data_IF_980012357665
#
_entry.id   IF_980012357665
#
_cell.length_a   1.000
_cell.length_b   1.000
_cell.length_c   1.000
_cell.angle_alpha   90.00
_cell.angle_beta   90.00
_cell.angle_gamma   90.00
#
_symmetry.space_group_name_H-M   'P 1'
#
loop_
_entity.id
_entity.type
_entity.pdbx_description
1 polymer ?
#
# COMPACT_ATOMS: atom_id res chain seq x y z
N UNK A 1 -16.18 25.98 -7.48
CA UNK A 1 -16.72 25.37 -6.07
C UNK A 1 -17.00 25.49 -5.09
N UNK A 2 -17.95 26.23 -4.13
CA UNK A 2 -18.49 26.29 -2.92
C UNK A 2 -17.13 26.28 -1.83
N UNK A 3 -16.93 27.18 -0.92
CA UNK A 3 -15.81 26.93 0.27
C UNK A 3 -16.22 25.42 1.14
N UNK A 4 -17.29 24.88 1.21
CA UNK A 4 -17.63 24.16 1.98
C UNK A 4 -17.27 22.61 1.13
N UNK A 5 -17.52 22.62 -0.19
CA UNK A 5 -17.41 21.60 -1.06
C UNK A 5 -15.77 21.57 -1.23
N UNK A 6 -15.03 22.68 -1.65
CA UNK A 6 -13.41 22.51 -1.27
C UNK A 6 -12.81 22.16 -0.10
N UNK A 7 -12.82 22.30 0.73
CA UNK A 7 -12.31 22.00 2.55
C UNK A 7 -12.83 20.51 2.26
N UNK A 8 -14.37 19.58 1.92
CA UNK A 8 -14.39 18.38 1.35
C UNK A 8 -13.72 17.77 0.81
N UNK A 9 -13.09 18.13 -0.55
CA UNK A 9 -12.64 17.91 -1.39
C UNK A 9 -10.72 17.63 -1.17
N UNK A 10 -10.38 18.63 -0.70
CA UNK A 10 -8.90 18.59 -0.14
C UNK A 10 -9.24 17.56 0.80
N UNK A 11 -10.07 17.40 2.24
CA UNK A 11 -10.18 16.41 3.74
C UNK A 11 -9.88 14.78 2.41
N UNK A 12 -10.87 14.84 1.89
CA UNK A 12 -11.09 13.44 0.91
C UNK A 12 -9.88 13.02 0.64
N UNK A 13 -9.10 13.75 -0.25
CA UNK A 13 -7.68 14.04 -0.85
C UNK A 13 -6.50 13.53 -0.25
N UNK A 14 -6.60 14.03 0.96
CA UNK A 14 -5.19 13.83 2.13
C UNK A 14 -5.87 12.26 3.18
N UNK A 15 -6.95 12.20 3.31
CA UNK A 15 -7.56 10.84 3.96
C UNK A 15 -7.36 9.75 2.97
N UNK A 16 -7.20 9.77 1.97
CA UNK A 16 -6.76 9.01 0.55
C UNK A 16 -5.59 8.67 0.68
N UNK A 17 -4.33 9.62 1.31
CA UNK A 17 -2.73 9.59 1.84
C UNK A 17 -2.31 9.27 2.74
N UNK A 18 -3.39 9.21 3.83
CA UNK A 18 -3.61 8.20 5.36
C UNK A 18 -4.09 6.70 4.58
N UNK A 19 -4.58 6.51 4.16
CA UNK A 19 -4.39 5.16 3.96
C UNK A 19 -3.86 4.54 2.64
N UNK A 20 -3.55 5.42 1.75
CA UNK A 20 -2.24 4.86 1.21
C UNK A 20 -1.49 4.74 1.69
N UNK A 21 -0.71 5.35 2.63
CA UNK A 21 0.52 4.83 3.50
C UNK A 21 0.79 4.03 4.58
N UNK A 22 -0.51 3.29 4.32
CA UNK A 22 -0.33 2.30 5.26
C UNK A 22 0.17 1.21 4.81
N UNK A 23 -0.02 0.98 2.95
CA UNK A 23 0.28 -0.10 1.99
C UNK A 23 2.07 0.38 2.10
N UNK A 24 2.26 1.55 1.96
CA UNK A 24 3.93 2.05 2.37
C UNK A 24 4.80 1.58 3.07
N UNK A 25 3.84 1.82 4.62
CA UNK A 25 5.07 1.45 5.55
C UNK A 25 4.60 0.24 6.44
N UNK A 26 3.52 -1.01 5.90
CA UNK A 26 3.36 -1.92 6.56
C UNK A 26 3.84 -2.57 5.59
N UNK A 27 3.15 -2.83 4.56
CA UNK A 27 3.38 -4.13 3.30
C UNK A 27 4.78 -4.04 2.64
N UNK A 28 5.65 -2.65 2.54
CA UNK A 28 6.76 -2.43 1.57
C UNK A 28 7.89 -2.80 2.58
N UNK A 29 7.39 -1.43 3.59
CA UNK A 29 8.82 -1.47 4.14
C UNK A 29 9.08 -2.36 5.97
N UNK A 30 7.98 -2.28 6.06
CA UNK A 30 8.25 -3.36 7.31
C UNK A 30 7.42 -4.63 7.73
N UNK A 31 6.23 -5.54 7.72
CA UNK A 31 5.97 -6.08 7.96
C UNK A 31 6.33 -7.28 7.04
N UNK A 32 5.27 -6.98 5.71
CA UNK A 32 5.95 -8.34 4.76
C UNK A 32 6.97 -8.52 4.31
N UNK A 33 8.59 -7.61 4.12
CA UNK A 33 9.41 -8.37 3.75
C UNK A 33 9.91 -9.18 4.83
N UNK A 34 9.90 -9.33 6.27
CA UNK A 34 10.46 -10.18 7.46
C UNK A 34 8.84 -11.11 7.10
N UNK A 35 7.47 -11.23 7.04
CA UNK A 35 6.98 -12.04 6.78
C UNK A 35 7.36 -13.12 5.79
N UNK A 36 7.83 -12.29 4.43
CA UNK A 36 7.65 -13.13 3.31
C UNK A 36 9.25 -14.19 3.85
N UNK A 37 10.33 -13.63 4.40
CA UNK A 37 11.18 -14.31 4.90
C UNK A 37 11.40 -15.36 5.84
N UNK A 38 10.76 -14.86 6.65
CA UNK A 38 10.65 -15.88 7.83
C UNK A 38 9.20 -17.04 7.95
N UNK A 39 8.38 -16.79 7.38
CA UNK A 39 7.35 -17.42 7.07
C UNK A 39 6.74 -18.05 5.61
N UNK A 40 6.51 -17.14 4.49
CA UNK A 40 6.19 -17.49 3.30
C UNK A 40 7.19 -18.34 2.73
N UNK A 41 8.71 -17.93 2.88
CA UNK A 41 9.31 -18.46 2.13
C UNK A 41 10.44 -19.54 3.24
N UNK A 42 9.93 -19.70 4.08
CA UNK A 42 10.55 -20.43 5.22
C UNK A 42 11.16 -21.79 5.11
N UNK A 43 10.52 -22.78 4.06
CA UNK A 43 10.88 -23.20 3.31
C UNK A 43 12.30 -23.89 2.43
N UNK A 44 12.58 -22.53 2.12
CA UNK A 44 14.00 -22.23 0.92
C UNK A 44 14.66 -21.94 2.29
N UNK A 45 16.25 -22.24 1.61
CA UNK A 45 17.31 -21.18 2.30
C UNK A 45 17.26 -20.07 2.65
N UNK A 46 18.05 -19.27 3.36
CA UNK A 46 17.89 -17.83 3.64
C UNK A 46 18.44 -16.92 2.80
N UNK A 47 19.39 -17.45 2.06
CA UNK A 47 19.99 -16.42 1.08
C UNK A 47 19.12 -16.59 -0.07
N UNK A 48 18.06 -17.76 -0.84
CA UNK A 48 17.32 -17.91 -2.23
C UNK A 48 16.07 -17.40 -1.01
N UNK A 49 15.30 -17.15 0.02
CA UNK A 49 14.39 -16.66 0.34
C UNK A 49 14.32 -15.00 -0.20
N UNK A 50 15.48 -14.61 0.24
CA UNK A 50 16.29 -13.18 0.38
C UNK A 50 16.30 -12.43 -1.40
N UNK A 51 16.74 -13.48 -2.31
CA UNK A 51 16.77 -13.20 -3.38
C UNK A 51 15.53 -13.75 -4.12
N UNK A 52 15.00 -14.39 -3.98
CA UNK A 52 13.37 -14.46 -4.26
C UNK A 52 12.69 -12.93 -3.62
N UNK A 53 13.14 -12.63 -2.83
CA UNK A 53 12.14 -11.01 -2.30
C UNK A 53 12.49 -10.13 -3.57
N UNK A 54 13.95 -9.96 -3.58
CA UNK A 54 14.98 -9.19 -4.14
C UNK A 54 14.51 -8.67 -5.58
N UNK A 55 13.77 -10.30 -6.16
CA UNK A 55 13.62 -10.63 -7.34
C UNK A 55 12.06 -10.17 -7.42
N UNK A 56 11.22 -10.36 -6.97
CA UNK A 56 10.06 -10.09 -6.46
C UNK A 56 9.76 -8.20 -6.75
N UNK A 57 10.38 -7.41 -5.87
CA UNK A 57 10.06 -6.34 -5.52
C UNK A 57 10.85 -5.59 -6.66
N UNK A 58 11.18 -6.05 -7.46
CA UNK A 58 12.34 -5.79 -8.47
C UNK A 58 11.60 -5.56 -9.60
N UNK A 59 11.21 -6.57 -10.50
CA UNK A 59 9.84 -7.26 -10.65
C UNK A 59 8.75 -6.04 -10.76
N UNK A 60 8.27 -6.09 -9.51
CA UNK A 60 7.17 -5.82 -9.00
C UNK A 60 7.83 -3.93 -10.10
N UNK A 61 8.38 -3.38 -9.38
CA UNK A 61 9.08 -1.92 -9.82
C UNK A 61 9.34 -1.89 -11.14
N UNK A 62 9.52 -2.70 -11.96
CA UNK A 62 9.73 -2.85 -13.46
C UNK A 62 8.25 -3.11 -13.89
N UNK A 63 7.62 -3.65 -13.67
CA UNK A 63 6.08 -3.38 -14.13
C UNK A 63 5.14 -2.55 -14.11
N UNK A 64 5.98 -1.59 -12.67
CA UNK A 64 5.09 -0.05 -12.09
C UNK A 64 5.91 0.49 -13.23
N UNK A 65 7.44 0.77 -13.42
CA UNK A 65 8.05 1.74 -14.22
C UNK A 65 7.82 1.67 -15.85
N UNK A 66 7.21 0.50 -16.42
CA UNK A 66 6.45 0.16 -17.67
C UNK A 66 5.16 0.47 -17.66
N UNK A 67 4.35 0.83 -16.81
CA UNK A 67 2.96 0.60 -16.86
C UNK A 67 2.90 2.14 -16.45
N UNK A 68 3.41 2.87 -15.84
CA UNK A 68 3.57 4.16 -15.39
C UNK A 68 3.14 5.37 -16.75
N UNK A 69 4.20 5.45 -17.57
CA UNK A 69 3.55 6.51 -18.35
C UNK A 69 2.24 6.29 -19.26
N UNK A 70 2.12 4.95 -19.21
CA UNK A 70 0.75 4.86 -19.99
C UNK A 70 0.08 5.18 -18.90
N UNK A 71 -0.45 4.98 -17.61
CA UNK A 71 -1.34 5.92 -16.91
C UNK A 71 -1.37 6.88 -16.62
N UNK A 72 -0.13 7.89 -16.89
CA UNK A 72 0.22 9.21 -17.08
C UNK A 72 -0.93 9.84 -18.17
N UNK A 73 -0.57 9.36 -19.08
CA UNK A 73 -0.81 9.51 -19.85
C UNK A 73 -2.37 9.37 -20.28
N UNK A 74 -3.16 8.26 -19.67
CA UNK A 74 -4.59 8.20 -19.53
C UNK A 74 -5.17 9.03 -18.56
N UNK A 75 -4.49 9.22 -17.68
CA UNK A 75 -4.60 10.06 -16.95
C UNK A 75 -5.10 11.78 -17.29
N UNK A 76 -3.72 12.24 -18.16
CA UNK A 76 -4.37 13.64 -18.88
C UNK A 76 -4.56 14.09 -19.78
N UNK A 77 -5.24 12.67 -20.87
CA UNK A 77 -6.34 12.82 -21.72
C UNK A 77 -8.03 12.29 -21.04
N UNK A 78 -8.02 10.99 -20.42
CA UNK A 78 -9.23 10.64 -19.93
C UNK A 78 -9.66 11.56 -18.65
N UNK A 79 -11.00 12.11 -18.97
CA UNK A 79 -11.68 13.32 -17.61
C UNK A 79 -12.42 12.15 -16.67
N UNK A 80 -11.48 10.36 -16.11
CA UNK A 80 -12.75 9.75 -15.44
C UNK A 80 -11.25 9.08 -14.77
N UNK A 81 -10.39 9.60 -14.07
CA UNK A 81 -9.49 9.48 -13.22
C UNK A 81 -10.27 9.19 -11.70
N UNK A 82 -11.04 9.73 -11.18
CA UNK A 82 -11.58 8.77 -9.82
C UNK A 82 -12.22 7.36 -10.17
N UNK A 83 -12.60 6.80 -11.56
CA UNK A 83 -12.78 5.75 -11.47
C UNK A 83 -11.23 5.07 -11.76
N UNK A 84 -10.78 5.31 -12.44
CA UNK A 84 -8.93 4.68 -12.21
C UNK A 84 -8.69 4.72 -11.05
N UNK A 85 -8.84 5.60 -9.91
CA UNK A 85 -8.04 5.10 -8.90
C UNK A 85 -8.63 4.36 -8.31
N UNK A 86 -10.47 4.20 -8.00
CA UNK A 86 -11.38 2.88 -7.62
C UNK A 86 -11.14 2.03 -7.52
N UNK A 87 -10.53 1.54 -8.99
CA UNK A 87 -10.03 0.07 -10.05
C UNK A 87 -8.97 -0.14 -9.13
N UNK A 88 -7.69 0.55 -9.57
CA UNK A 88 -6.02 0.38 -9.14
C UNK A 88 -5.69 0.31 -7.42
N UNK A 89 -7.10 1.11 -6.39
CA UNK A 89 -6.68 1.02 -5.26
C UNK A 89 -7.79 -0.55 -4.78
N UNK A 90 -8.71 -0.32 -5.67
CA UNK A 90 -9.66 -1.72 -5.16
C UNK A 90 -8.84 -3.33 -5.87
N UNK A 91 -8.01 -2.91 -6.61
CA UNK A 91 -6.96 -4.07 -6.84
C UNK A 91 -5.94 -4.77 -5.97
N UNK A 92 -5.64 -2.92 -5.06
CA UNK A 92 -4.47 -2.94 -4.13
C UNK A 92 -4.55 -3.52 -2.69
N UNK A 93 -5.62 -3.12 -1.99
CA UNK A 93 -6.73 -3.27 -1.59
C UNK A 93 -6.76 -4.69 -1.58
N UNK A 94 -7.63 -5.52 -2.49
CA UNK A 94 -7.53 -6.78 -2.57
C UNK A 94 -6.32 -8.18 -2.15
N UNK A 95 -5.14 -7.52 -3.07
CA UNK A 95 -4.70 -8.22 -3.32
C UNK A 95 -3.80 -7.99 -1.82
N UNK A 96 -3.41 -7.36 -0.63
CA UNK A 96 -3.31 -6.73 0.47
C UNK A 96 -4.15 -7.85 1.19
N UNK A 97 -5.33 -7.57 1.36
CA UNK A 97 -6.02 -8.36 2.01
C UNK A 97 -6.00 -9.72 1.67
N UNK A 98 -6.01 -10.31 0.65
CA UNK A 98 -5.51 -11.50 0.68
C UNK A 98 -4.12 -12.18 0.64
N UNK A 99 -3.32 -11.34 1.28
CA UNK A 99 -2.25 -11.83 1.95
C UNK A 99 -1.99 -12.11 3.36
N UNK A 100 -3.79 -12.10 4.08
CA UNK A 100 -3.91 -12.82 5.04
C UNK A 100 -3.80 -14.51 4.81
N UNK A 101 -4.00 -15.08 3.55
CA UNK A 101 -4.40 -16.00 3.33
C UNK A 101 -2.33 -16.78 3.41
N UNK A 102 -1.66 -16.22 2.87
CA UNK A 102 -0.64 -16.81 2.65
C UNK A 102 0.12 -17.29 3.82
N UNK A 103 0.59 -18.94 3.88
CA UNK A 103 0.85 -19.27 5.43
C UNK A 103 2.20 -19.99 4.41
N UNK A 104 3.31 -20.83 5.95
CA UNK A 104 4.48 -21.19 5.33
C UNK A 104 4.12 -21.67 4.01
N UNK A 105 5.92 -21.61 3.30
CA UNK A 105 5.80 -22.08 2.05
C UNK A 105 5.02 -21.39 1.16
N UNK A 106 4.56 -20.05 1.14
CA UNK A 106 3.42 -19.74 0.16
C UNK A 106 4.22 -18.60 -0.54
N UNK A 107 5.33 -18.79 -0.44
CA UNK A 107 6.44 -18.01 -0.82
C UNK A 107 5.62 -17.38 -2.71
N UNK A 108 5.43 -18.24 -3.43
CA UNK A 108 5.16 -17.64 -4.91
C UNK A 108 3.36 -16.97 -4.60
N UNK A 109 2.91 -17.46 -3.49
CA UNK A 109 1.33 -16.32 -3.77
C UNK A 109 1.62 -15.20 -3.05
N UNK A 110 2.71 -14.92 -2.37
CA UNK A 110 2.84 -13.74 -1.36
C UNK A 110 3.48 -12.81 -2.59
N UNK A 111 4.49 -13.49 -3.58
CA UNK A 111 4.72 -12.81 -4.89
C UNK A 111 4.06 -12.26 -5.64
N UNK A 112 2.87 -13.05 -5.64
CA UNK A 112 2.31 -12.45 -7.16
C UNK A 112 0.98 -11.31 -6.04
N UNK A 113 0.32 -11.73 -4.86
CA UNK A 113 0.21 -10.61 -4.12
C UNK A 113 0.82 -9.12 -3.98
N UNK A 114 1.96 -9.37 -3.78
CA UNK A 114 3.00 -8.32 -4.01
C UNK A 114 2.93 -7.33 -4.96
N UNK A 115 3.15 -8.27 -6.36
CA UNK A 115 3.08 -7.53 -7.06
C UNK A 115 1.66 -6.80 -7.90
N UNK A 116 0.61 -7.42 -7.33
CA UNK A 116 -0.76 -7.00 -7.43
C UNK A 116 -0.84 -5.77 -6.69
N UNK A 117 -0.53 -6.25 -5.61
CA UNK A 117 -0.55 -4.78 -4.52
C UNK A 117 0.11 -3.94 -4.81
N UNK A 118 1.54 -3.43 -5.34
CA UNK A 118 2.31 -2.65 -5.55
C UNK A 118 1.45 -2.06 -6.91
N UNK A 119 1.30 -2.95 -8.17
CA UNK A 119 0.65 -2.03 -9.10
C UNK A 119 -0.39 -1.16 -8.88
N UNK A 120 -1.16 -2.38 -8.24
CA UNK A 120 -2.67 -0.97 -7.21
C UNK A 120 -1.92 0.35 -6.72
N UNK A 121 -1.06 -0.08 -5.50
CA UNK A 121 -0.88 1.12 -5.29
C UNK A 121 -0.50 2.69 -6.10
N UNK A 122 0.63 1.85 -6.70
CA UNK A 122 1.10 2.88 -7.86
C UNK A 122 0.36 3.22 -8.89
N UNK A 123 -0.62 2.51 -9.50
CA UNK A 123 -1.39 2.99 -10.22
C UNK A 123 -2.80 4.09 -9.89
N UNK A 124 -2.96 3.61 -8.72
CA UNK A 124 -3.67 4.80 -7.64
C UNK A 124 -3.65 5.93 -7.39
N UNK A 125 -1.72 5.85 -7.19
CA UNK A 125 -1.31 7.11 -6.72
C UNK A 125 -1.27 8.02 -8.09
N UNK A 126 -0.65 7.50 -9.59
CA UNK A 126 -0.86 8.41 -10.34
C UNK A 126 -2.44 9.10 -10.81
N UNK A 127 -3.24 8.56 -10.69
CA UNK A 127 -4.69 8.94 -10.47
C UNK A 127 -5.29 9.95 -9.76
N UNK A 128 -4.64 9.75 -8.29
CA UNK A 128 -4.60 10.47 -7.03
C UNK A 128 -3.75 11.82 -7.19
N UNK A 129 -2.55 11.87 -7.87
CA UNK A 129 -2.17 13.22 -7.87
C UNK A 129 -2.57 13.82 -9.08
N UNK A 130 -3.01 13.02 -9.76
CA UNK A 130 -3.91 13.78 -10.93
C UNK A 130 -4.79 14.73 -10.56
N UNK A 131 -5.66 14.31 -9.49
CA UNK A 131 -6.86 14.69 -9.03
C UNK A 131 -6.36 16.20 -8.44
N UNK A 132 -5.33 16.68 -8.07
CA UNK A 132 -4.99 17.48 -7.20
C UNK A 132 -4.80 18.88 -7.75
N UNK A 133 -4.52 18.84 -8.83
CA UNK A 133 -4.95 20.32 -9.80
C UNK A 133 -6.62 20.68 -9.68
N UNK A 134 -7.47 19.62 -9.23
CA UNK A 134 -8.88 19.81 -9.05
C UNK A 134 -9.64 19.97 -7.72
N UNK A 135 -8.89 19.59 -7.19
CA UNK A 135 -8.83 20.01 -5.35
C UNK A 135 -8.33 20.93 -4.96
N UNK A 136 -6.86 21.31 -5.11
CA UNK A 136 -6.29 22.51 -4.78
C UNK A 136 -6.27 24.11 -5.50
N UNK A 137 -6.22 25.05 -5.64
CA UNK A 137 -5.94 26.00 -5.88
C UNK A 137 -4.65 26.50 -6.37
N UNK A 138 -3.72 26.76 -7.66
CA UNK A 138 -2.40 26.52 -8.14
C UNK A 138 -1.44 27.32 -6.90
N UNK A 139 -2.37 28.25 -6.32
CA UNK A 139 -1.40 28.47 -5.03
C UNK A 139 -1.25 27.85 -3.42
N UNK A 140 -2.69 27.02 -3.65
CA UNK A 140 -2.34 26.66 -2.62
C UNK A 140 -2.00 25.01 -2.35
N UNK A 141 -1.89 24.38 -3.86
CA UNK A 141 -1.13 22.96 -4.31
C UNK A 141 -0.26 22.57 -3.14
N UNK A 142 0.79 23.26 -3.01
CA UNK A 142 1.85 22.93 -2.31
C UNK A 142 1.79 22.90 -1.09
N UNK A 143 0.80 23.38 -0.50
CA UNK A 143 0.39 23.41 1.00
C UNK A 143 -0.69 22.25 1.32
N UNK A 144 -1.49 21.71 0.16
CA UNK A 144 -2.31 20.78 0.57
C UNK A 144 -1.60 19.27 0.23
N UNK A 145 -0.69 19.84 -0.70
CA UNK A 145 0.10 18.45 -0.63
C UNK A 145 0.88 18.04 0.14
N UNK A 146 1.76 19.48 1.09
CA UNK A 146 2.48 19.10 1.95
C UNK A 146 1.41 18.43 3.46
N UNK A 147 0.34 18.81 3.77
CA UNK A 147 -0.52 18.37 4.72
C UNK A 147 -0.81 16.98 4.00
N UNK A 148 -0.81 16.85 3.17
CA UNK A 148 -1.54 15.52 2.97
C UNK A 148 -0.63 14.16 2.96
N UNK A 149 0.95 14.50 2.54
CA UNK A 149 1.76 14.01 2.89
C UNK A 149 2.25 13.86 4.11
N UNK A 150 2.03 14.93 5.31
CA UNK A 150 2.12 14.85 6.57
C UNK A 150 0.99 13.79 7.21
N UNK A 151 -0.07 13.95 6.94
CA UNK A 151 -0.84 12.93 7.46
C UNK A 151 -0.87 11.81 6.83
N UNK A 152 -0.31 11.03 5.42
CA UNK A 152 0.17 10.12 5.09
C UNK A 152 0.81 9.13 6.00
N UNK A 153 2.14 10.26 6.67
CA UNK A 153 2.98 9.64 7.46
C UNK A 153 2.66 9.16 8.96
N UNK A 154 1.64 10.10 9.74
CA UNK A 154 0.61 10.09 11.08
C UNK A 154 -0.07 8.29 10.22
N UNK A 155 -1.01 8.85 9.86
CA UNK A 155 -1.27 7.15 9.14
C UNK A 155 -0.84 5.94 8.95
N UNK A 156 -0.01 6.39 8.35
CA UNK A 156 0.97 5.05 7.97
C UNK A 156 1.45 4.58 9.32
N UNK A 157 1.95 5.30 10.08
CA UNK A 157 2.93 5.01 10.99
C UNK A 157 1.85 4.77 12.13
N UNK A 158 0.88 5.81 12.33
CA UNK A 158 -0.05 4.75 13.51
C UNK A 158 -0.16 3.16 13.23
N UNK A 159 -0.84 2.71 12.15
CA UNK A 159 -1.44 1.43 11.79
C UNK A 159 0.01 0.56 11.54
N UNK A 160 1.26 0.88 11.87
CA UNK A 160 2.32 0.81 11.72
C UNK A 160 2.70 -0.32 12.80
N UNK A 161 2.75 1.43 14.03
CA UNK A 161 2.91 1.01 15.27
C UNK A 161 1.74 0.08 15.86
N UNK A 162 0.41 0.36 15.58
CA UNK A 162 -0.46 -0.99 15.68
C UNK A 162 -0.15 -2.31 15.53
N UNK A 163 -0.03 -2.30 14.40
CA UNK A 163 0.93 -3.87 13.53
C UNK A 163 1.34 -4.17 14.54
N UNK A 164 2.75 -3.72 14.94
CA UNK A 164 4.31 -3.50 15.46
C UNK A 164 3.69 -4.53 16.79
N UNK A 165 3.13 -3.48 17.58
CA UNK A 165 2.40 -3.88 18.92
C UNK A 165 1.66 -4.85 19.07
N UNK A 166 0.93 -5.24 17.92
CA UNK A 166 0.24 -6.76 18.30
C UNK A 166 0.91 -7.52 17.78
N UNK A 167 1.65 -7.56 16.69
CA UNK A 167 2.98 -8.51 16.48
C UNK A 167 3.71 -9.37 17.62
N UNK A 168 4.28 -8.05 18.10
CA UNK A 168 5.03 -8.30 19.24
C UNK A 168 4.11 -8.65 20.69
N UNK A 169 3.13 -8.09 21.05
CA UNK A 169 2.39 -8.78 22.70
C UNK A 169 1.46 -9.54 22.14
N UNK A 170 1.23 -9.76 20.93
CA UNK A 170 -0.06 -10.54 20.77
C UNK A 170 -0.13 -12.13 21.07
N UNK A 171 1.16 -12.81 21.38
CA UNK A 171 1.46 -13.99 21.85
C UNK A 171 0.94 -14.10 23.20
N UNK A 172 1.74 -12.68 23.80
CA UNK A 172 1.91 -12.80 25.39
C UNK A 172 0.12 -12.62 25.59
N UNK A 173 -0.48 -11.57 25.23
CA UNK A 173 -1.68 -11.53 25.34
C UNK A 173 -3.06 -12.47 25.33
N UNK A 174 -2.72 -13.12 24.19
CA UNK A 174 -3.16 -14.38 23.96
C UNK A 174 -2.63 -15.82 23.47
N UNK A 175 -2.50 -16.56 24.72
CA UNK A 175 -1.76 -17.98 24.85
C UNK A 175 -2.31 -18.82 23.72
N UNK A 176 -1.51 -19.91 22.99
CA UNK A 176 -2.05 -20.55 21.98
C UNK A 176 -2.44 -20.47 21.17
N UNK A 177 -2.46 -19.12 20.21
CA UNK A 177 -3.11 -18.83 19.19
C UNK A 177 -1.72 -18.88 18.46
N UNK A 178 -2.22 -18.68 16.72
CA UNK A 178 -1.11 -19.32 15.69
C UNK A 178 -0.19 -17.91 15.22
N UNK A 179 1.34 -18.18 16.03
CA UNK A 179 1.84 -17.19 16.17
C UNK A 179 2.21 -16.18 14.41
N UNK A 180 1.29 -17.07 13.14
CA UNK A 180 1.45 -15.80 12.41
C UNK A 180 0.44 -15.46 12.59
N UNK A 181 -0.53 -15.24 12.99
CA UNK A 181 -1.48 -14.76 12.99
C UNK A 181 -2.19 -13.75 13.04
N UNK A 182 -0.74 -12.57 14.25
CA UNK A 182 -0.90 -11.39 14.30
C UNK A 182 -0.54 -10.66 13.33
N UNK A 183 0.93 -11.32 12.53
CA UNK A 183 1.20 -10.70 11.52
C UNK A 183 0.40 -11.08 9.80
N UNK A 184 -0.28 -12.19 10.09
CA UNK A 184 -1.42 -12.07 9.37
C UNK A 184 -3.04 -11.22 8.91
N UNK A 185 -3.14 -10.77 10.56
CA UNK A 185 -4.46 -9.53 10.80
C UNK A 185 -3.50 -8.23 10.21
N UNK A 186 -2.30 -7.93 10.15
CA UNK A 186 -2.04 -6.91 9.79
C UNK A 186 -1.73 -6.67 8.58
N UNK A 187 -2.08 -7.35 7.79
CA UNK A 187 -2.65 -7.72 6.43
C UNK A 187 -4.08 -7.07 6.07
N UNK A 188 -4.96 -7.40 6.69
CA UNK A 188 -6.74 -6.66 6.33
C UNK A 188 -6.47 -5.38 7.32
#
# INVERSE_FOLDING_TARGET
MDEKTKKKAVWAWTMYDWGNSAFATTIMAAVLPVYYSSVAASTLPPNIATARWGFTTSFAALLVAIIGPILGAVADFKGNKKRFLSIFMGIGVTATALLYFVKTGDWLLASILYIFGSIGFSGSLVFYDALLPHVASPEEIDQVSSRGFAMGYIGGGVLLAINVLMITFGDTLFPNIDPTLMSRLSFV
#
